data_IF_704975052363
#
_entry.id   IF_704975052363
#
_cell.length_a   1.000
_cell.length_b   1.000
_cell.length_c   1.000
_cell.angle_alpha   90.00
_cell.angle_beta   90.00
_cell.angle_gamma   90.00
#
_symmetry.space_group_name_H-M   'P 1'
#
loop_
_entity.id
_entity.type
_entity.pdbx_description
1 polymer ?
#
# COMPACT_ATOMS: atom_id res chain seq x y z
N UNK A 1 -27.53 40.52 -27.38
CA UNK A 1 -25.96 40.21 -27.58
C UNK A 1 -25.87 38.52 -26.66
N UNK A 2 -25.94 37.82 -27.16
CA UNK A 2 -25.41 36.02 -26.05
C UNK A 2 -23.76 36.27 -26.24
N UNK A 3 -23.61 36.46 -25.16
CA UNK A 3 -22.31 36.23 -24.42
C UNK A 3 -22.04 35.23 -23.21
N UNK A 4 -22.18 33.96 -23.63
CA UNK A 4 -21.58 32.42 -22.85
C UNK A 4 -20.95 32.70 -22.31
N UNK A 5 -21.06 32.98 -21.14
CA UNK A 5 -19.75 32.14 -19.97
C UNK A 5 -20.28 31.30 -19.33
N UNK A 6 -19.34 30.27 -20.47
CA UNK A 6 -19.22 28.76 -19.66
C UNK A 6 -17.74 28.59 -18.67
N UNK A 7 -18.63 28.31 -17.69
CA UNK A 7 -17.73 27.76 -16.54
C UNK A 7 -16.69 27.39 -16.97
N UNK A 8 -15.69 28.65 -16.23
CA UNK A 8 -14.22 27.97 -15.80
C UNK A 8 -14.36 27.08 -14.42
N UNK A 9 -14.58 25.70 -14.77
CA UNK A 9 -14.47 25.15 -13.70
C UNK A 9 -13.33 24.70 -13.37
N UNK A 10 -13.19 25.29 -11.94
CA UNK A 10 -11.73 25.34 -10.98
C UNK A 10 -11.11 23.84 -11.68
N UNK A 11 -9.55 24.03 -11.47
CA UNK A 11 -8.72 23.01 -11.69
C UNK A 11 -8.83 22.49 -10.40
N UNK A 12 -9.60 21.56 -10.00
CA UNK A 12 -9.41 20.71 -8.68
C UNK A 12 -7.73 19.53 -8.82
N UNK A 13 -6.79 19.85 -8.59
CA UNK A 13 -5.98 18.71 -8.44
C UNK A 13 -6.04 17.68 -7.77
N UNK A 14 -7.52 17.67 -6.89
CA UNK A 14 -7.21 16.64 -6.01
C UNK A 14 -9.07 16.08 -6.23
N UNK A 15 -9.01 14.91 -6.14
CA UNK A 15 -10.67 14.91 -6.27
C UNK A 15 -11.29 13.50 -4.88
N UNK A 16 -11.83 13.57 -4.08
CA UNK A 16 -12.04 12.80 -3.01
C UNK A 16 -12.02 11.33 -3.50
N UNK A 17 -11.34 10.64 -2.47
CA UNK A 17 -11.37 9.23 -2.45
C UNK A 17 -11.84 8.38 -1.45
N UNK A 18 -12.28 7.33 -1.58
CA UNK A 18 -13.38 6.54 -0.73
C UNK A 18 -12.93 4.91 -1.13
N UNK A 19 -12.16 4.61 -0.09
CA UNK A 19 -11.84 2.59 -0.29
C UNK A 19 -13.48 2.53 -0.40
N UNK A 20 -13.52 1.65 -0.69
CA UNK A 20 -14.62 0.61 -1.15
C UNK A 20 -14.14 -1.06 -2.19
N UNK A 21 -13.71 -1.77 -1.41
CA UNK A 21 -13.27 -3.34 -1.60
C UNK A 21 -14.57 -3.98 -2.16
N UNK A 22 -14.53 -4.49 -3.53
CA UNK A 22 -15.74 -5.50 -3.74
C UNK A 22 -15.54 -6.81 -2.78
N UNK A 23 -16.42 -7.55 -2.67
CA UNK A 23 -16.75 -8.89 -1.78
C UNK A 23 -16.24 -9.75 -2.31
N UNK A 24 -16.26 -9.90 -4.20
CA UNK A 24 -15.29 -10.93 -4.30
C UNK A 24 -13.90 -10.54 -4.24
N UNK A 25 -13.42 -9.66 -4.31
CA UNK A 25 -11.80 -9.55 -3.95
C UNK A 25 -11.31 -10.12 -2.35
N UNK A 26 -11.98 -9.50 -1.46
CA UNK A 26 -12.05 -10.07 -0.14
C UNK A 26 -12.01 -11.81 -0.27
N UNK A 27 -12.70 -12.59 -0.90
CA UNK A 27 -13.57 -13.56 -0.97
C UNK A 27 -12.10 -14.33 -1.66
N UNK A 28 -11.62 -14.18 -2.98
CA UNK A 28 -10.79 -14.61 -3.42
C UNK A 28 -9.16 -14.01 -2.63
N UNK A 29 -9.20 -13.54 -1.97
CA UNK A 29 -8.22 -13.08 -1.17
C UNK A 29 -8.12 -14.35 -0.31
N UNK A 30 -9.03 -14.61 0.70
CA UNK A 30 -9.59 -15.89 1.41
C UNK A 30 -9.38 -17.01 0.76
N UNK A 31 -9.47 -17.27 -0.07
CA UNK A 31 -9.08 -18.41 -1.20
C UNK A 31 -7.80 -18.94 -1.19
N UNK A 32 -7.10 -17.57 -1.71
CA UNK A 32 -5.81 -17.80 -1.90
C UNK A 32 -4.65 -17.86 -0.83
N UNK A 33 -5.09 -16.99 0.26
CA UNK A 33 -4.37 -17.82 1.61
C UNK A 33 -4.74 -18.98 2.27
N UNK A 34 -5.96 -19.62 1.94
CA UNK A 34 -6.21 -20.79 2.33
C UNK A 34 -5.86 -21.58 1.35
N UNK A 35 -5.16 -21.57 -0.19
CA UNK A 35 -5.06 -22.59 -1.09
C UNK A 35 -3.05 -22.16 -0.87
N UNK A 36 -2.43 -21.54 0.16
CA UNK A 36 -1.07 -21.28 -0.08
C UNK A 36 -0.32 -22.51 0.12
N UNK A 37 0.99 -22.28 -1.01
CA UNK A 37 1.53 -23.47 -0.71
C UNK A 37 3.45 -23.13 -0.10
N UNK A 38 2.96 -23.37 1.35
CA UNK A 38 3.86 -22.95 2.01
C UNK A 38 5.39 -23.57 1.68
N UNK A 39 7.19 -22.48 1.69
CA UNK A 39 8.17 -23.26 1.67
C UNK A 39 8.58 -24.40 2.78
N UNK A 40 9.41 -25.42 2.97
CA UNK A 40 10.26 -25.80 3.90
C UNK A 40 10.80 -24.77 5.10
N UNK A 41 10.90 -24.69 6.32
CA UNK A 41 11.46 -24.10 7.24
C UNK A 41 13.03 -24.62 7.81
N UNK A 42 13.81 -23.93 7.97
CA UNK A 42 14.99 -24.62 8.74
C UNK A 42 14.61 -24.20 9.86
N UNK A 43 15.31 -25.12 11.04
CA UNK A 43 14.95 -25.45 12.31
C UNK A 43 15.80 -24.18 13.15
N UNK A 44 15.50 -23.68 13.97
CA UNK A 44 16.84 -23.13 14.53
C UNK A 44 17.05 -21.50 13.81
N UNK A 45 16.75 -21.02 12.59
CA UNK A 45 17.00 -19.74 12.23
C UNK A 45 16.50 -18.69 12.72
N UNK A 46 15.19 -18.70 13.30
CA UNK A 46 14.46 -17.47 13.24
C UNK A 46 14.06 -16.41 12.89
N UNK A 47 14.45 -15.25 12.80
CA UNK A 47 14.51 -13.78 12.07
C UNK A 47 15.72 -13.92 10.58
N UNK A 48 16.41 -14.72 10.81
CA UNK A 48 18.00 -14.19 10.54
C UNK A 48 17.76 -13.89 9.03
N UNK A 49 16.91 -15.09 8.45
CA UNK A 49 16.78 -15.38 7.28
C UNK A 49 15.63 -14.72 6.93
N UNK A 50 15.02 -13.99 7.43
CA UNK A 50 14.07 -13.37 6.83
C UNK A 50 12.35 -13.60 7.56
N UNK A 51 11.20 -13.54 7.49
CA UNK A 51 10.14 -13.77 8.25
C UNK A 51 9.79 -15.57 8.22
N UNK A 52 9.40 -15.88 9.85
CA UNK A 52 9.48 -17.08 9.63
C UNK A 52 8.22 -17.95 9.18
N UNK A 53 8.35 -18.60 8.61
CA UNK A 53 6.68 -19.38 8.23
C UNK A 53 6.04 -20.16 8.83
N UNK A 54 6.00 -20.25 10.12
CA UNK A 54 5.48 -20.35 11.03
C UNK A 54 4.42 -18.72 11.53
N UNK A 55 5.10 -18.01 11.68
CA UNK A 55 4.72 -16.71 11.92
C UNK A 55 4.28 -16.09 10.65
N UNK A 56 4.09 -16.39 9.27
CA UNK A 56 3.44 -16.14 8.25
C UNK A 56 2.04 -17.01 7.81
N UNK A 57 2.11 -18.21 8.47
CA UNK A 57 1.13 -19.15 8.81
C UNK A 57 -0.04 -18.23 9.65
N UNK A 58 0.36 -18.10 11.06
CA UNK A 58 -0.54 -17.43 12.21
C UNK A 58 -1.42 -16.35 11.71
N UNK A 59 -0.44 -15.31 10.87
CA UNK A 59 -1.19 -14.17 10.27
C UNK A 59 -2.21 -14.31 9.48
N UNK A 60 -1.55 -15.01 8.28
CA UNK A 60 -2.35 -15.70 6.68
C UNK A 60 -4.03 -16.27 7.90
N UNK A 61 -3.56 -16.91 8.89
CA UNK A 61 -5.10 -17.35 9.72
C UNK A 61 -5.67 -16.57 10.24
N UNK A 62 -5.18 -15.73 10.95
CA UNK A 62 -5.79 -14.62 11.59
C UNK A 62 -6.49 -13.92 10.30
N UNK A 63 -5.48 -12.92 9.65
CA UNK A 63 -6.59 -12.44 8.17
C UNK A 63 -7.19 -13.27 7.68
N UNK A 64 -7.48 -14.44 7.39
CA UNK A 64 -8.35 -15.28 6.62
C UNK A 64 -9.35 -15.35 7.44
N UNK A 65 -9.74 -15.84 8.68
CA UNK A 65 -10.72 -16.08 9.79
C UNK A 65 -11.26 -14.51 10.76
N UNK A 66 -10.31 -14.29 11.44
CA UNK A 66 -10.67 -13.28 11.94
C UNK A 66 -10.59 -12.28 12.03
N UNK A 67 -9.85 -11.45 11.01
CA UNK A 67 -9.37 -9.80 10.76
C UNK A 67 -11.04 -9.48 9.85
N UNK A 68 -11.40 -8.51 10.23
CA UNK A 68 -12.62 -7.71 9.90
C UNK A 68 -12.62 -6.23 8.91
N UNK A 69 -12.25 -6.86 7.41
CA UNK A 69 -12.13 -5.97 6.09
C UNK A 69 -13.13 -5.05 6.76
N UNK A 70 -14.26 -5.02 6.87
CA UNK A 70 -15.27 -4.34 6.66
C UNK A 70 -15.01 -2.87 8.31
N UNK A 71 -14.58 -3.58 9.06
CA UNK A 71 -14.55 -2.62 10.07
C UNK A 71 -13.42 -1.76 10.29
N UNK A 72 -12.19 -2.45 9.45
CA UNK A 72 -10.91 -1.92 8.99
C UNK A 72 -11.27 -0.30 7.72
N UNK A 73 -11.93 -1.08 6.76
CA UNK A 73 -12.85 0.31 5.82
C UNK A 73 -13.48 1.11 6.30
N UNK A 74 -14.19 0.73 6.90
CA UNK A 74 -14.99 2.22 7.60
C UNK A 74 -13.71 2.93 8.72
N UNK A 75 -13.47 3.06 9.19
CA UNK A 75 -11.96 3.32 10.22
C UNK A 75 -11.15 3.88 9.03
N UNK A 76 -10.68 3.33 8.02
CA UNK A 76 -10.25 4.31 7.28
C UNK A 76 -10.61 5.66 6.19
N UNK A 77 -12.09 4.93 5.86
CA UNK A 77 -12.50 6.11 5.33
C UNK A 77 -13.88 7.33 6.32
N UNK A 78 -13.37 6.85 7.83
CA UNK A 78 -13.59 8.26 8.44
C UNK A 78 -13.10 9.39 8.36
N UNK A 79 -11.74 9.24 7.80
CA UNK A 79 -10.87 10.69 7.57
C UNK A 79 -10.91 10.16 6.07
N UNK A 80 -10.84 11.88 5.35
CA UNK A 80 -10.79 12.45 4.38
C UNK A 80 -10.04 11.88 3.58
N UNK A 81 -10.12 11.08 2.50
CA UNK A 81 -9.05 10.68 1.35
C UNK A 81 -8.74 11.60 0.03
N UNK A 82 -8.14 11.87 -0.54
CA UNK A 82 -7.54 12.22 -2.00
C UNK A 82 -6.92 11.99 -2.81
N UNK A 83 -7.92 11.82 -4.16
CA UNK A 83 -6.15 11.03 -5.12
C UNK A 83 -6.11 12.24 -6.03
N UNK A 84 -4.25 12.74 -6.37
CA UNK A 84 -4.28 13.77 -7.49
C UNK A 84 -4.70 13.22 -8.91
N UNK A 85 -5.78 14.46 -9.36
CA UNK A 85 -5.55 14.19 -10.55
C UNK A 85 -4.45 14.46 -11.60
N UNK A 86 -3.97 13.14 -12.31
CA UNK A 86 -3.32 13.41 -13.24
C UNK A 86 -2.83 14.71 -13.72
N UNK A 87 -1.61 15.77 -13.82
CA UNK A 87 -1.21 16.48 -14.16
C UNK A 87 -1.16 16.05 -15.71
N UNK A 88 -2.30 16.75 -16.38
CA UNK A 88 -1.86 16.68 -17.98
C UNK A 88 -0.11 16.52 -18.42
N UNK A 89 0.61 15.48 -18.19
CA UNK A 89 2.00 15.31 -18.89
C UNK A 89 2.23 17.11 -19.53
N UNK A 90 2.88 17.55 -19.48
CA UNK A 90 3.38 18.80 -20.11
C UNK A 90 3.94 18.47 -21.55
N UNK A 91 3.25 18.57 -22.94
CA UNK A 91 3.77 18.23 -23.94
C UNK A 91 4.76 18.95 -24.64
N UNK A 92 6.21 18.23 -24.53
CA UNK A 92 7.18 19.02 -25.04
C UNK A 92 8.48 19.73 -24.18
N UNK A 93 9.72 18.77 -23.70
CA UNK A 93 10.61 19.51 -23.63
C UNK A 93 11.83 17.90 -23.57
N UNK A 94 12.58 18.10 -24.53
CA UNK A 94 13.60 17.32 -25.26
C UNK A 94 14.68 17.30 -23.67
N UNK A 95 14.94 16.03 -23.28
CA UNK A 95 15.98 16.23 -21.90
C UNK A 95 17.01 16.69 -22.19
N UNK A 96 17.98 17.24 -21.58
CA UNK A 96 19.26 17.64 -21.29
C UNK A 96 20.12 16.72 -19.81
N UNK A 97 21.29 16.79 -20.33
CA UNK A 97 21.95 15.83 -19.09
C UNK A 97 21.92 15.90 -17.82
N UNK A 98 20.98 14.99 -17.16
CA UNK A 98 20.99 15.17 -15.60
C UNK A 98 22.64 14.56 -15.40
N UNK A 99 23.27 15.47 -14.73
CA UNK A 99 24.08 15.42 -13.95
C UNK A 99 23.80 14.96 -12.85
N UNK A 100 24.15 13.20 -12.49
CA UNK A 100 24.08 12.55 -11.32
C UNK A 100 24.47 13.26 -10.45
N UNK A 101 24.89 14.12 -8.93
CA UNK A 101 24.87 14.85 -7.85
C UNK A 101 24.53 13.17 -7.03
N UNK A 102 25.48 12.24 -6.84
CA UNK A 102 25.13 11.26 -5.68
C UNK A 102 25.78 11.68 -4.61
N UNK A 103 24.85 11.84 -3.53
CA UNK A 103 24.71 12.21 -2.24
C UNK A 103 25.69 11.19 -1.40
N UNK A 104 26.91 11.64 -0.58
CA UNK A 104 27.82 10.47 -0.25
C UNK A 104 26.74 9.92 1.09
N UNK A 105 26.85 8.18 0.94
CA UNK A 105 25.92 7.38 1.67
C UNK A 105 26.62 7.50 3.31
N UNK A 106 25.76 7.96 4.32
CA UNK A 106 26.73 7.79 5.88
C UNK A 106 26.03 6.43 5.95
N UNK A 107 26.78 5.61 7.21
CA UNK A 107 26.86 4.31 7.31
C UNK A 107 25.31 4.39 8.02
N UNK A 108 24.46 3.19 7.68
CA UNK A 108 23.10 2.36 7.99
C UNK A 108 23.61 2.41 9.22
N UNK A 109 22.88 2.70 10.25
CA UNK A 109 21.83 2.51 11.64
C UNK A 109 21.81 0.89 11.40
N UNK A 110 22.13 -0.34 12.78
CA UNK A 110 21.74 -1.07 12.65
C UNK A 110 20.26 -0.80 12.95
N UNK A 111 19.66 -1.93 12.32
CA UNK A 111 17.72 -1.99 11.93
C UNK A 111 17.49 -3.12 14.06
N UNK A 112 17.20 -2.01 14.92
CA UNK A 112 16.69 -2.41 16.13
C UNK A 112 16.01 -3.37 15.93
N UNK A 113 16.35 -4.44 16.66
CA UNK A 113 15.25 -5.62 16.19
C UNK A 113 13.66 -5.80 17.15
N UNK A 114 12.94 -5.54 16.27
CA UNK A 114 11.65 -5.50 16.84
C UNK A 114 11.39 -6.63 17.68
N UNK A 115 11.53 -6.70 19.07
CA UNK A 115 10.97 -7.56 20.21
C UNK A 115 9.31 -8.22 19.32
N UNK A 116 9.11 -9.29 20.01
CA UNK A 116 7.16 -10.01 19.70
C UNK A 116 6.57 -9.24 20.75
N UNK A 117 5.32 -8.75 20.02
CA UNK A 117 4.22 -8.44 20.76
C UNK A 117 3.46 -9.67 21.86
N UNK A 118 3.46 -9.16 23.27
CA UNK A 118 3.34 -10.24 23.51
C UNK A 118 1.43 -10.55 23.19
N UNK A 119 1.06 -12.11 23.56
CA UNK A 119 -0.15 -12.43 22.95
C UNK A 119 -1.51 -11.79 24.03
#
# INVERSE_FOLDING_TARGET
MTSDTQGISPFRPFRPFRIDIPQDRLDDLRARQAATRWPGELPGVGWTRGVPVTYLRDLAAYRGTAYDWRAQEAALNAHPQFTRCPSTGRAGHPAGPMSREVAPTGPSAPLRGHEPVPA
#
